data_IF_131606343538
#
_entry.id   IF_131606343538
#
_cell.length_a   1.000
_cell.length_b   1.000
_cell.length_c   1.000
_cell.angle_alpha   90.00
_cell.angle_beta   90.00
_cell.angle_gamma   90.00
#
_symmetry.space_group_name_H-M   'P 1'
#
loop_
_entity.id
_entity.type
_entity.pdbx_description
1 polymer ?
#
# COMPACT_ATOMS: atom_id res chain seq x y z
N UNK A 1 12.67 1.25 -0.06
CA UNK A 1 13.86 0.09 0.45
C UNK A 1 14.03 0.58 1.50
N UNK A 2 14.01 1.93 2.34
CA UNK A 2 14.63 2.03 3.51
C UNK A 2 13.59 1.89 4.83
N UNK A 3 12.30 1.67 4.38
CA UNK A 3 11.06 1.13 5.25
C UNK A 3 10.76 0.04 5.54
N UNK A 4 11.47 -1.34 4.15
CA UNK A 4 11.37 -2.42 4.52
C UNK A 4 12.06 -2.91 5.57
N UNK A 5 13.43 -2.41 5.80
CA UNK A 5 14.78 -2.74 6.36
C UNK A 5 14.64 -2.81 7.75
N UNK A 6 13.35 -1.83 7.85
CA UNK A 6 13.02 -1.11 9.65
C UNK A 6 12.08 -2.62 9.85
N UNK A 7 11.38 -2.99 8.94
CA UNK A 7 9.85 -4.11 9.05
C UNK A 7 8.57 -3.10 9.29
N UNK A 8 8.92 -2.03 8.22
CA UNK A 8 7.61 -0.94 8.24
C UNK A 8 6.97 -1.47 6.87
N UNK A 9 5.55 -2.11 7.12
CA UNK A 9 4.83 -2.18 5.81
C UNK A 9 4.23 -1.07 5.62
N UNK A 10 4.38 -0.71 4.54
CA UNK A 10 3.63 0.57 3.86
C UNK A 10 2.68 0.26 2.43
N UNK A 11 1.26 0.77 2.81
CA UNK A 11 0.35 0.91 2.22
C UNK A 11 -0.33 2.21 1.57
N UNK A 12 -0.76 2.31 0.86
CA UNK A 12 -1.44 3.48 0.02
C UNK A 12 -2.90 3.15 0.40
N UNK A 13 -3.44 4.45 0.11
CA UNK A 13 -5.13 4.73 0.47
C UNK A 13 -5.16 6.42 -0.72
N UNK A 14 -6.14 6.04 -1.15
CA UNK A 14 -7.12 6.88 -2.02
C UNK A 14 -5.93 7.80 -3.23
N UNK A 15 -5.35 7.11 -3.74
CA UNK A 15 -4.54 7.01 -5.35
C UNK A 15 -5.31 7.67 -6.12
N UNK A 16 -4.71 8.85 -6.50
CA UNK A 16 -5.83 9.62 -8.01
C UNK A 16 -5.25 8.63 -9.22
N UNK A 17 -5.81 8.12 -9.96
CA UNK A 17 -5.54 7.42 -11.06
C UNK A 17 -4.37 7.52 -11.89
N UNK A 18 -3.77 8.70 -11.83
CA UNK A 18 -2.72 9.58 -12.66
C UNK A 18 -1.74 9.58 -11.57
N UNK A 19 -1.83 9.16 -10.26
CA UNK A 19 -0.79 9.15 -9.24
C UNK A 19 -0.26 7.52 -9.72
N UNK A 20 -1.49 6.73 -9.37
CA UNK A 20 -0.93 5.11 -9.86
C UNK A 20 -0.48 4.51 -10.99
N UNK A 21 -0.86 5.44 -12.22
CA UNK A 21 -0.15 5.09 -13.38
C UNK A 21 1.17 5.46 -13.15
N UNK A 22 1.83 6.71 -12.20
CA UNK A 22 3.34 7.18 -12.29
C UNK A 22 3.74 6.16 -11.49
N UNK A 23 3.18 5.89 -10.24
CA UNK A 23 3.58 4.92 -9.35
C UNK A 23 4.18 2.82 -10.12
N UNK A 24 3.12 2.91 -10.88
CA UNK A 24 3.25 1.96 -11.39
C UNK A 24 4.74 1.90 -12.54
N UNK A 25 4.46 2.97 -13.41
CA UNK A 25 5.51 3.55 -14.59
C UNK A 25 7.18 3.29 -13.64
N UNK A 26 6.89 3.81 -12.69
CA UNK A 26 8.22 4.02 -11.61
C UNK A 26 8.47 2.63 -10.73
N UNK A 27 7.66 1.30 -10.81
CA UNK A 27 7.60 -0.16 -10.36
C UNK A 27 7.78 0.06 -8.58
N UNK A 28 7.00 1.47 -8.30
CA UNK A 28 6.71 0.81 -7.12
C UNK A 28 5.76 0.13 -6.61
N UNK A 29 4.64 -0.15 -7.20
CA UNK A 29 3.46 -0.62 -7.05
C UNK A 29 3.85 -2.18 -6.85
N UNK A 30 4.88 -2.86 -8.04
CA UNK A 30 5.44 -4.18 -7.48
C UNK A 30 6.18 -4.03 -6.77
N UNK A 31 7.22 -3.25 -5.68
CA UNK A 31 7.94 -3.25 -4.88
C UNK A 31 7.11 -3.12 -3.49
N UNK A 32 6.26 -2.43 -3.59
CA UNK A 32 5.23 -2.48 -2.49
C UNK A 32 4.16 -3.62 -2.17
N UNK A 33 3.78 -3.85 -3.28
CA UNK A 33 2.60 -5.35 -3.83
C UNK A 33 1.39 -4.73 -4.35
N UNK A 34 0.64 -4.89 -5.21
CA UNK A 34 -0.61 -4.50 -5.19
C UNK A 34 -1.42 -4.97 -4.16
N UNK A 35 -1.56 -5.76 -3.69
CA UNK A 35 -2.29 -6.10 -2.72
C UNK A 35 -2.58 -5.02 -1.47
N UNK A 36 -1.32 -3.67 -1.08
CA UNK A 36 -1.47 -2.90 -0.19
C UNK A 36 -1.45 -1.49 -0.98
N UNK A 37 -2.84 -1.16 -1.96
CA UNK A 37 -2.78 -0.39 -2.65
C UNK A 37 -4.33 -0.74 -2.50
N UNK A 38 -4.99 0.69 -1.66
CA UNK A 38 -6.62 0.78 -1.36
C UNK A 38 -7.28 2.16 -2.16
N UNK A 39 -8.62 1.55 -2.76
CA UNK A 39 -8.39 2.56 -3.16
C UNK A 39 -10.02 3.54 -2.74
N UNK A 40 -10.04 3.65 -1.18
CA UNK A 40 -10.14 4.66 0.10
C UNK A 40 -9.39 4.13 1.21
N UNK A 41 -9.69 5.33 2.21
CA UNK A 41 -9.05 5.13 3.54
C UNK A 41 -9.60 4.37 4.35
N UNK A 42 -10.99 3.94 4.52
CA UNK A 42 -11.75 3.29 4.97
C UNK A 42 -11.48 1.76 4.82
N UNK A 43 -10.97 1.47 2.96
CA UNK A 43 -10.86 -0.18 3.11
C UNK A 43 -9.28 -0.55 3.62
N UNK A 44 -8.66 0.35 3.33
CA UNK A 44 -6.96 0.33 3.83
C UNK A 44 -7.36 0.53 5.39
N UNK A 45 -7.79 1.17 6.12
CA UNK A 45 -7.87 1.03 8.02
C UNK A 45 -8.24 -0.72 7.82
N UNK A 46 -9.67 -1.27 7.50
CA UNK A 46 -10.49 -2.20 7.55
C UNK A 46 -9.08 -3.06 7.15
N UNK A 47 -8.52 -3.11 6.27
CA UNK A 47 -7.45 -4.32 5.82
C UNK A 47 -6.04 -4.07 7.23
N UNK A 48 -6.00 -2.89 7.30
CA UNK A 48 -4.71 -3.22 8.80
C UNK A 48 -5.75 -3.78 9.62
N UNK A 49 -6.63 -3.62 10.06
CA UNK A 49 -6.97 -4.10 11.12
C UNK A 49 -7.12 -5.11 11.56
N UNK A 50 -7.69 -6.34 9.63
CA UNK A 50 -7.64 -7.39 10.01
C UNK A 50 -6.30 -7.90 9.72
N UNK A 51 -5.33 -7.29 9.53
CA UNK A 51 -4.07 -7.82 9.95
C UNK A 51 -2.96 -8.06 10.68
N UNK A 52 -4.17 -7.23 12.19
CA UNK A 52 -3.55 -7.02 13.30
C UNK A 52 -3.86 -7.82 13.77
N UNK A 53 -4.71 -9.02 13.67
CA UNK A 53 -5.49 -9.32 14.71
C UNK A 53 -5.32 -10.79 13.95
N UNK A 54 -4.53 -11.05 12.55
CA UNK A 54 -4.11 -12.43 12.49
C UNK A 54 -2.26 -12.60 12.85
N UNK A 55 -1.81 -11.28 13.41
CA UNK A 55 -0.73 -11.22 13.71
C UNK A 55 -0.46 -11.72 15.37
#
# INVERSE_FOLDING_TARGET
RELTRRGVVFALARVKQDLLDDLEAYGLVESVGRELIFPTLPTAVAAYREWCRTR
#
